data_IF_880371355865
#
_entry.id   IF_880371355865
#
_cell.length_a   1.000
_cell.length_b   1.000
_cell.length_c   1.000
_cell.angle_alpha   90.00
_cell.angle_beta   90.00
_cell.angle_gamma   90.00
#
_symmetry.space_group_name_H-M   'P 1'
#
loop_
_entity.id
_entity.type
_entity.pdbx_description
1 polymer ?
#
# COMPACT_ATOMS: atom_id res chain seq x y z
N UNK A 1 -2.49 -19.12 25.22
CA UNK A 1 -3.20 -17.71 23.96
C UNK A 1 -4.49 -18.44 23.20
N UNK A 2 -5.18 -18.16 23.00
CA UNK A 2 -6.32 -18.10 22.16
C UNK A 2 -6.05 -18.10 21.23
N UNK A 3 -6.21 -18.81 19.98
CA UNK A 3 -5.90 -18.97 18.56
C UNK A 3 -6.17 -18.11 17.92
N UNK A 4 -7.30 -17.19 18.08
CA UNK A 4 -7.90 -15.88 17.86
C UNK A 4 -6.66 -14.98 17.87
N UNK A 5 -6.44 -14.75 19.19
CA UNK A 5 -5.31 -14.03 19.58
C UNK A 5 -3.84 -13.44 19.10
N UNK A 6 -3.61 -14.71 18.74
CA UNK A 6 -2.08 -14.97 18.09
C UNK A 6 -2.95 -14.70 16.62
N UNK A 7 -3.51 -15.09 15.98
CA UNK A 7 -4.31 -14.47 14.39
C UNK A 7 -4.10 -12.80 14.78
N UNK A 8 -4.97 -11.82 15.47
CA UNK A 8 -5.03 -10.62 15.45
C UNK A 8 -3.42 -10.28 15.77
N UNK A 9 -2.90 -10.83 16.79
CA UNK A 9 -1.34 -10.09 16.53
C UNK A 9 -0.76 -10.27 15.94
N UNK A 10 -0.54 -11.39 14.56
CA UNK A 10 -0.05 -11.76 13.16
C UNK A 10 -0.58 -10.68 12.52
N UNK A 11 -1.50 -10.20 12.00
CA UNK A 11 -2.37 -9.47 11.59
C UNK A 11 -1.62 -8.15 11.70
N UNK A 12 -1.77 -7.46 12.73
CA UNK A 12 -1.25 -6.33 13.48
C UNK A 12 0.08 -6.37 13.39
N UNK A 13 1.10 -6.75 13.49
CA UNK A 13 2.25 -7.00 12.77
C UNK A 13 2.22 -6.74 11.29
N UNK A 14 1.76 -7.25 10.78
CA UNK A 14 1.72 -7.49 9.25
C UNK A 14 1.12 -6.05 8.42
N UNK A 15 0.60 -5.34 8.74
CA UNK A 15 -0.15 -3.79 9.07
C UNK A 15 1.28 -3.09 9.48
N UNK A 16 1.47 -3.16 10.15
CA UNK A 16 3.07 -2.27 10.54
C UNK A 16 3.93 -2.52 9.64
N UNK A 17 4.44 -3.88 9.55
CA UNK A 17 5.15 -3.98 8.41
C UNK A 17 4.66 -3.27 6.78
N UNK A 18 3.73 -3.51 6.67
CA UNK A 18 3.16 -3.53 5.06
C UNK A 18 3.54 -1.43 5.35
N UNK A 19 2.94 -0.66 6.28
CA UNK A 19 2.84 0.38 6.80
C UNK A 19 4.82 1.31 6.54
N UNK A 20 5.36 0.23 7.28
CA UNK A 20 6.30 0.76 7.44
C UNK A 20 7.62 0.30 5.99
N UNK A 21 7.25 -1.14 5.41
CA UNK A 21 7.91 -1.34 4.32
C UNK A 21 7.46 -0.41 3.30
N UNK A 22 6.09 -0.28 2.99
CA UNK A 22 5.62 1.14 2.02
C UNK A 22 6.33 2.41 1.92
N UNK A 23 6.22 3.53 3.71
CA UNK A 23 7.15 4.11 3.21
C UNK A 23 8.86 4.61 2.79
N UNK A 24 9.16 3.31 3.65
CA UNK A 24 10.71 3.57 3.56
C UNK A 24 10.80 3.19 2.48
N UNK A 25 10.28 2.15 1.16
CA UNK A 25 10.57 1.05 0.41
C UNK A 25 10.31 2.42 -0.93
N UNK A 26 9.20 2.65 -0.79
CA UNK A 26 9.01 4.40 -1.41
C UNK A 26 9.28 5.71 -1.69
N UNK A 27 10.16 5.70 -0.16
CA UNK A 27 10.93 7.02 0.15
C UNK A 27 12.55 6.64 -0.39
N UNK A 28 13.25 5.55 -0.63
CA UNK A 28 14.01 4.89 -1.34
C UNK A 28 14.09 4.96 -2.36
N UNK A 29 13.02 4.89 -3.13
CA UNK A 29 13.25 4.65 -4.68
C UNK A 29 12.99 5.85 -5.26
N UNK A 30 12.14 6.72 -4.65
CA UNK A 30 11.92 7.86 -4.96
C UNK A 30 13.16 8.71 -4.55
N UNK A 31 14.02 8.85 -3.68
CA UNK A 31 15.13 9.17 -3.17
C UNK A 31 16.08 9.56 -4.58
N UNK A 32 15.93 7.73 -5.17
CA UNK A 32 16.95 7.98 -6.14
C UNK A 32 16.68 8.24 -7.59
N UNK A 33 15.28 8.50 -7.98
CA UNK A 33 14.31 9.05 -9.10
C UNK A 33 13.87 9.89 -9.46
N UNK A 34 13.94 10.44 -8.70
CA UNK A 34 13.48 12.48 -8.72
C UNK A 34 14.91 12.90 -8.71
N UNK A 35 15.75 12.38 -8.99
CA UNK A 35 17.21 13.30 -9.37
C UNK A 35 16.90 13.75 -10.72
N UNK A 36 17.90 14.78 -10.98
CA UNK A 36 17.57 15.20 -12.69
C UNK A 36 18.55 13.96 -13.28
N UNK A 37 18.16 13.86 -14.57
CA UNK A 37 18.43 13.21 -15.57
C UNK A 37 18.26 11.44 -15.10
N UNK A 38 17.26 10.89 -14.04
CA UNK A 38 16.92 9.72 -13.19
C UNK A 38 18.08 8.62 -13.88
N UNK A 39 19.46 9.37 -13.96
CA UNK A 39 20.64 8.31 -14.45
C UNK A 39 20.76 7.44 -12.52
N UNK A 40 20.74 6.02 -12.99
CA UNK A 40 21.04 4.93 -11.85
C UNK A 40 22.40 4.73 -11.74
N UNK A 41 23.59 5.18 -10.90
CA UNK A 41 24.84 5.23 -10.67
C UNK A 41 24.98 3.40 -9.71
N UNK A 42 26.42 3.40 -10.08
CA UNK A 42 26.40 2.57 -8.53
C UNK A 42 26.42 2.66 -6.92
N UNK A 43 26.16 4.19 -7.26
CA UNK A 43 26.46 4.47 -5.87
C UNK A 43 24.87 4.71 -5.22
N UNK A 44 23.77 5.35 -6.03
CA UNK A 44 22.44 4.94 -5.79
C UNK A 44 22.04 3.46 -6.19
N UNK A 45 22.48 2.65 -6.58
CA UNK A 45 21.57 1.20 -7.46
C UNK A 45 21.25 0.71 -6.08
N UNK A 46 22.58 0.50 -5.33
CA UNK A 46 22.11 -0.60 -3.71
C UNK A 46 20.84 0.10 -3.00
N UNK A 47 20.64 1.28 -3.25
CA UNK A 47 19.29 2.10 -2.34
C UNK A 47 18.54 1.56 -3.30
N UNK A 48 18.29 1.99 -4.54
CA UNK A 48 17.17 1.61 -5.14
C UNK A 48 16.80 -0.30 -5.02
N UNK A 49 17.68 -0.72 -5.33
CA UNK A 49 17.16 -2.28 -4.68
C UNK A 49 16.29 -2.29 -3.71
N UNK A 50 17.28 -1.91 -2.50
CA UNK A 50 16.77 -1.71 -0.99
C UNK A 50 15.34 -1.56 -1.58
N UNK A 51 14.67 -0.33 -1.63
CA UNK A 51 13.63 0.53 -1.57
C UNK A 51 12.70 -0.57 -2.45
N UNK A 52 12.76 -1.10 -3.97
CA UNK A 52 12.09 -2.21 -4.35
C UNK A 52 12.06 -3.52 -3.44
N UNK A 53 12.84 -3.89 -2.98
CA UNK A 53 12.40 -5.13 -2.05
C UNK A 53 11.36 -5.04 -0.82
N UNK A 54 11.64 -3.47 -0.85
CA UNK A 54 10.84 -3.12 0.61
C UNK A 54 8.94 -3.45 0.09
N UNK A 55 9.17 -2.31 -1.06
CA UNK A 55 7.84 -2.56 -2.15
C UNK A 55 7.32 -3.75 -2.34
N UNK A 56 8.22 -4.74 -2.45
CA UNK A 56 7.66 -6.21 -2.36
C UNK A 56 7.24 -6.98 -1.14
N UNK A 57 8.06 -6.70 0.14
CA UNK A 57 7.64 -6.67 1.21
C UNK A 57 6.30 -6.23 1.69
N UNK A 58 5.92 -4.73 1.50
CA UNK A 58 4.36 -4.56 1.31
C UNK A 58 3.62 -5.41 0.58
N UNK A 59 3.91 -5.74 -0.33
CA UNK A 59 2.86 -6.13 -1.46
C UNK A 59 2.62 -7.72 -0.69
N UNK A 60 3.56 -8.69 -0.10
CA UNK A 60 3.43 -9.69 0.18
C UNK A 60 2.49 -9.30 1.72
N UNK A 61 2.94 -8.40 2.50
CA UNK A 61 2.01 -8.24 3.70
C UNK A 61 0.83 -7.94 3.40
N UNK A 62 0.03 -7.31 2.09
CA UNK A 62 -1.17 -6.89 2.13
C UNK A 62 -1.66 -8.01 1.68
N UNK A 63 -1.36 -8.93 1.14
CA UNK A 63 -1.98 -10.28 1.03
C UNK A 63 -2.01 -11.40 2.32
N UNK A 64 -1.17 -11.46 3.09
CA UNK A 64 -1.24 -12.03 4.00
C UNK A 64 -2.10 -11.29 5.23
N UNK A 65 -2.00 -9.93 5.28
CA UNK A 65 -3.47 -9.85 5.80
C UNK A 65 -4.37 -9.90 5.74
N UNK A 66 -4.56 -10.02 4.12
CA UNK A 66 -6.30 -10.23 3.38
C UNK A 66 -6.84 -11.58 3.70
N UNK A 67 -5.38 -12.53 3.55
CA UNK A 67 -5.31 -14.25 3.59
C UNK A 67 -5.91 -14.34 5.58
N UNK A 68 -5.04 -13.75 6.54
CA UNK A 68 -5.57 -13.85 7.69
C UNK A 68 -6.84 -13.41 8.24
N UNK A 69 -7.55 -12.38 7.50
CA UNK A 69 -8.84 -11.12 7.89
C UNK A 69 -9.75 -12.69 6.81
N UNK A 70 -9.81 -13.30 6.04
CA UNK A 70 -10.57 -13.67 5.31
C UNK A 70 -11.63 -14.74 6.00
N UNK A 71 -10.56 -15.52 6.57
CA UNK A 71 -11.91 -16.73 7.60
C UNK A 71 -12.57 -15.96 8.90
N UNK A 72 -12.09 -14.91 9.84
CA UNK A 72 -12.71 -14.23 10.42
C UNK A 72 -13.94 -13.02 9.67
N UNK A 73 -14.10 -12.55 8.49
CA UNK A 73 -15.08 -11.66 7.92
C UNK A 73 -15.85 -12.71 7.34
N UNK A 74 -15.55 -13.87 6.77
CA UNK A 74 -16.37 -14.89 6.04
C UNK A 74 -17.40 -14.98 6.87
N UNK A 75 -17.14 -15.40 8.42
CA UNK A 75 -18.20 -15.65 9.12
C UNK A 75 -19.05 -14.67 9.85
N UNK A 76 -19.30 -13.34 8.94
CA UNK A 76 -19.95 -12.34 9.45
C UNK A 76 -20.84 -11.91 8.04
N UNK A 77 -19.91 -12.11 6.68
CA UNK A 77 -20.19 -11.68 5.33
C UNK A 77 -19.70 -12.41 4.52
N UNK A 78 -19.70 -13.41 3.85
CA UNK A 78 -19.23 -14.30 2.84
C UNK A 78 -18.74 -13.57 1.70
N UNK A 79 -19.39 -12.46 0.90
CA UNK A 79 -19.59 -11.60 -0.18
C UNK A 79 -18.68 -10.62 0.17
N UNK A 80 -18.59 -9.65 0.99
CA UNK A 80 -17.55 -8.62 1.77
C UNK A 80 -15.89 -9.49 1.96
N UNK A 81 -16.13 -10.42 2.93
CA UNK A 81 -14.82 -11.23 3.01
C UNK A 81 -13.94 -11.61 1.89
N UNK A 82 -14.93 -12.14 0.56
CA UNK A 82 -14.82 -12.64 -0.94
C UNK A 82 -13.90 -11.07 -1.59
N UNK A 83 -14.60 -10.06 -1.57
CA UNK A 83 -14.45 -9.09 -2.43
C UNK A 83 -13.20 -8.67 -1.73
N UNK A 84 -13.16 -8.34 -0.01
CA UNK A 84 -12.05 -7.53 0.41
C UNK A 84 -10.54 -8.30 0.19
N UNK A 85 -10.73 -9.83 0.17
CA UNK A 85 -9.74 -10.78 -0.21
C UNK A 85 -9.33 -10.81 -1.98
N UNK A 86 -10.00 -10.26 -2.78
CA UNK A 86 -10.24 -10.09 -4.05
C UNK A 86 -9.25 -9.07 -4.17
N UNK A 87 -10.04 -7.79 -3.90
CA UNK A 87 -9.36 -6.21 -4.31
C UNK A 87 -8.03 -5.62 -3.48
N UNK A 88 -7.55 -6.63 -2.50
CA UNK A 88 -6.53 -6.56 -1.62
C UNK A 88 -5.03 -7.50 -2.46
N UNK A 89 -5.72 -8.73 -3.18
CA UNK A 89 -5.09 -9.39 -4.17
C UNK A 89 -4.29 -8.46 -5.51
N UNK A 90 -5.34 -7.88 -5.80
CA UNK A 90 -5.52 -6.94 -7.12
C UNK A 90 -4.41 -5.95 -6.69
N UNK A 91 -4.73 -5.27 -5.76
CA UNK A 91 -3.77 -3.98 -5.01
C UNK A 91 -1.85 -4.83 -5.04
N UNK A 92 -1.94 -5.93 -4.25
CA UNK A 92 -0.51 -6.09 -4.14
C UNK A 92 -0.09 -6.67 -5.62
N UNK A 93 -0.60 -7.40 -6.88
CA UNK A 93 -0.64 -7.42 -8.00
C UNK A 93 -0.17 -5.86 -8.26
N UNK A 94 -0.51 -4.60 -8.02
CA UNK A 94 -0.24 -3.35 -8.77
C UNK A 94 1.27 -3.48 -8.15
N UNK A 95 0.48 -3.17 -6.67
CA UNK A 95 2.19 -2.77 -5.96
C UNK A 95 3.34 -3.72 -6.12
N UNK A 96 3.39 -4.78 -6.70
CA UNK A 96 4.62 -5.43 -7.22
C UNK A 96 5.00 -5.39 -8.15
N UNK A 97 3.72 -4.51 -9.26
CA UNK A 97 4.36 -4.04 -10.50
C UNK A 97 4.78 -2.51 -10.82
N UNK A 98 5.04 -2.01 -9.80
CA UNK A 98 5.66 -0.40 -9.60
C UNK A 98 7.24 -0.82 -9.64
N UNK A 99 7.49 -1.73 -9.14
CA UNK A 99 9.15 -2.05 -9.10
C UNK A 99 9.69 -2.23 -10.21
N UNK A 100 8.89 -2.60 -11.62
CA UNK A 100 9.19 -2.56 -12.97
C UNK A 100 10.02 -1.59 -13.40
N UNK A 101 9.41 -0.21 -13.38
CA UNK A 101 10.03 0.90 -13.47
C UNK A 101 11.53 1.45 -12.99
N UNK A 102 11.94 1.21 -11.69
CA UNK A 102 13.09 1.06 -11.20
C UNK A 102 14.31 0.07 -11.66
N UNK A 103 13.84 -1.17 -11.89
CA UNK A 103 14.68 -2.16 -13.03
C UNK A 103 14.66 -1.46 -14.19
N UNK A 104 13.67 -1.14 -14.88
CA UNK A 104 13.82 -0.60 -16.62
C UNK A 104 15.09 0.96 -16.12
N UNK A 105 15.29 1.44 -15.21
CA UNK A 105 15.82 2.89 -15.20
C UNK A 105 17.21 2.39 -15.05
N UNK A 106 17.54 0.93 -14.32
CA UNK A 106 19.00 0.38 -13.78
C UNK A 106 19.70 -0.40 -15.40
N UNK A 107 18.61 -0.87 -15.73
CA UNK A 107 18.88 -1.62 -17.39
C UNK A 107 19.24 -0.42 -18.30
N UNK A 108 18.65 0.76 -18.17
CA UNK A 108 18.34 1.90 -19.18
C UNK A 108 19.87 2.54 -18.95
N UNK A 109 20.16 3.03 -17.52
CA UNK A 109 21.64 3.46 -16.85
C UNK A 109 22.31 2.64 -17.27
N UNK A 110 22.59 1.43 -17.39
CA UNK A 110 24.25 0.72 -18.01
C UNK A 110 23.84 0.47 -19.28
N UNK A 111 22.61 0.63 -19.98
CA UNK A 111 22.96 0.75 -21.26
C UNK A 111 23.41 2.11 -21.91
N UNK A 112 23.21 3.70 -21.23
CA UNK A 112 23.49 4.64 -21.57
C UNK A 112 24.96 4.71 -21.42
N UNK A 113 25.44 4.01 -19.73
CA UNK A 113 26.78 3.94 -20.02
C UNK A 113 28.09 3.65 -20.45
N UNK A 114 27.41 2.35 -21.34
CA UNK A 114 28.05 1.48 -22.25
C UNK A 114 28.29 1.85 -23.57
N UNK A 115 26.48 1.50 -23.83
CA UNK A 115 26.67 1.38 -25.59
C UNK A 115 26.53 3.14 -26.15
N UNK A 116 26.32 4.35 -25.30
CA UNK A 116 26.24 5.55 -25.97
C UNK A 116 25.31 5.95 -26.57
N UNK A 117 23.96 5.21 -26.08
CA UNK A 117 22.57 5.65 -26.53
C UNK A 117 22.66 7.17 -26.20
N UNK A 118 21.56 7.96 -27.20
CA UNK A 118 21.43 9.29 -27.12
C UNK A 118 21.15 9.60 -25.66
N UNK A 119 21.47 10.94 -25.27
CA UNK A 119 20.94 11.58 -24.17
C UNK A 119 19.51 11.62 -24.21
N UNK A 120 18.73 12.43 -25.01
CA UNK A 120 17.53 12.58 -25.76
C UNK A 120 16.82 10.95 -25.29
N UNK A 121 17.22 9.60 -26.12
CA UNK A 121 16.26 8.64 -26.26
C UNK A 121 16.28 7.93 -24.49
N UNK A 122 17.35 8.10 -23.98
CA UNK A 122 17.63 7.75 -22.46
C UNK A 122 17.02 9.10 -21.68
N UNK A 123 16.62 9.79 -21.80
CA UNK A 123 15.63 10.51 -20.97
C UNK A 123 14.41 10.69 -20.99
N UNK A 124 14.09 10.21 -22.60
CA UNK A 124 12.41 10.13 -22.81
C UNK A 124 12.21 8.80 -22.03
N UNK A 125 13.05 7.74 -22.49
CA UNK A 125 12.76 6.79 -21.90
C UNK A 125 12.52 6.37 -20.04
N UNK A 126 13.28 7.26 -19.49
CA UNK A 126 13.40 7.63 -17.97
C UNK A 126 12.21 8.36 -17.37
N UNK A 127 11.34 9.50 -18.06
CA UNK A 127 10.44 9.79 -18.01
C UNK A 127 9.26 9.35 -17.98
N UNK A 128 8.95 8.17 -19.37
CA UNK A 128 7.73 7.68 -19.21
C UNK A 128 7.99 6.33 -18.44
N UNK A 129 8.82 5.61 -17.85
CA UNK A 129 8.92 4.97 -17.01
C UNK A 129 8.36 4.82 -15.82
N UNK A 130 8.76 6.24 -14.91
CA UNK A 130 8.40 7.10 -14.06
C UNK A 130 6.87 7.64 -14.27
N UNK A 131 6.96 8.15 -14.95
CA UNK A 131 5.02 8.30 -15.59
C UNK A 131 4.66 7.23 -15.49
N UNK A 132 4.78 5.87 -15.64
CA UNK A 132 4.07 4.62 -15.65
C UNK A 132 3.77 4.28 -14.28
N UNK A 133 5.02 4.24 -13.43
CA UNK A 133 4.97 3.91 -12.31
C UNK A 133 4.08 5.06 -11.17
N UNK A 134 4.25 5.90 -11.84
CA UNK A 134 3.22 6.94 -10.69
C UNK A 134 1.76 6.59 -10.74
N UNK A 135 1.32 6.61 -12.64
CA UNK A 135 0.23 6.04 -12.93
C UNK A 135 -0.14 4.94 -12.24
N UNK A 136 0.06 4.14 -11.88
CA UNK A 136 0.21 2.81 -11.33
C UNK A 136 0.04 2.92 -9.65
N UNK A 137 1.11 3.83 -9.21
CA UNK A 137 1.14 4.08 -7.73
C UNK A 137 -0.53 4.60 -7.65
N UNK A 138 -0.51 6.05 -8.23
CA UNK A 138 -1.60 7.21 -7.84
C UNK A 138 -3.21 6.83 -8.54
N UNK A 139 -2.95 5.55 -9.33
CA UNK A 139 -4.54 5.58 -10.13
C UNK A 139 -4.93 3.70 -9.65
N UNK A 140 -4.19 2.90 -9.82
CA UNK A 140 -4.53 1.06 -9.67
C UNK A 140 -4.05 0.99 -8.20
N UNK A 141 -3.05 1.35 -7.76
CA UNK A 141 -3.03 0.56 -6.17
C UNK A 141 -3.82 1.72 -5.46
N UNK A 142 -4.38 2.69 -5.43
CA UNK A 142 -5.28 3.64 -4.58
C UNK A 142 -6.61 2.86 -4.82
N UNK A 143 -7.18 3.12 -6.22
CA UNK A 143 -8.22 2.69 -5.87
C UNK A 143 -8.92 1.28 -5.35
N UNK A 144 -7.79 -0.37 -5.72
CA UNK A 144 -8.23 -1.42 -5.30
C UNK A 144 -8.02 -0.97 -3.62
N UNK A 145 -7.04 -0.34 -3.49
CA UNK A 145 -6.81 -0.19 -1.68
C UNK A 145 -7.88 0.49 -1.43
N UNK A 146 -8.86 1.60 -1.95
CA UNK A 146 -9.49 2.64 -1.04
C UNK A 146 -10.77 0.95 -1.09
N UNK A 147 -11.08 0.68 -2.21
CA UNK A 147 -12.38 -0.14 -2.28
C UNK A 147 -12.04 -1.61 -1.29
N UNK A 148 -10.96 -2.23 -0.79
CA UNK A 148 -10.71 -2.74 -0.02
C UNK A 148 -10.64 -2.75 1.35
N UNK A 149 -9.82 -1.48 1.29
CA UNK A 149 -10.11 -0.93 2.64
C UNK A 149 -11.60 -0.39 3.28
N UNK A 150 -12.38 -0.06 1.98
CA UNK A 150 -13.95 0.41 2.65
C UNK A 150 -14.21 -1.09 2.97
N UNK A 151 -14.52 -2.31 2.47
CA UNK A 151 -15.20 -3.29 2.77
C UNK A 151 -15.03 -3.58 4.37
N UNK A 152 -13.41 -3.30 4.28
CA UNK A 152 -12.48 -3.92 5.62
C UNK A 152 -13.56 -3.19 7.00
N UNK A 153 -13.28 -1.85 6.58
CA UNK A 153 -13.69 -1.03 7.96
C UNK A 153 -15.47 -0.94 7.71
N UNK A 154 -15.89 -1.41 6.58
CA UNK A 154 -17.78 -1.54 7.10
C UNK A 154 -18.11 -2.42 7.80
N UNK A 155 -17.44 -3.49 7.25
CA UNK A 155 -17.02 -4.82 7.94
C UNK A 155 -17.45 -4.75 9.38
N UNK A 156 -16.21 -3.90 10.00
CA UNK A 156 -15.44 -3.97 11.17
C UNK A 156 -16.56 -3.23 11.88
N UNK A 157 -17.08 -2.29 11.40
CA UNK A 157 -17.84 -1.15 12.26
C UNK A 157 -18.99 -2.20 12.31
N UNK A 158 -19.55 -3.07 11.43
CA UNK A 158 -20.85 -3.75 11.79
C UNK A 158 -20.94 -4.82 13.21
N UNK A 159 -19.57 -5.49 12.56
CA UNK A 159 -19.55 -6.43 13.76
C UNK A 159 -18.48 -6.32 14.87
N UNK A 160 -18.10 -4.96 15.13
CA UNK A 160 -17.87 -4.44 16.24
C UNK A 160 -16.49 -5.58 17.03
N UNK A 161 -15.92 -6.19 15.86
CA UNK A 161 -14.58 -6.88 16.01
C UNK A 161 -13.27 -5.79 16.61
N UNK A 162 -13.39 -4.59 16.24
CA UNK A 162 -12.70 -3.44 16.82
C UNK A 162 -13.37 -2.67 17.11
N UNK A 163 -13.66 -1.62 18.00
CA UNK A 163 -13.67 -0.11 19.13
C UNK A 163 -14.57 0.30 17.85
N UNK A 164 -15.51 0.82 17.53
CA UNK A 164 -16.20 1.63 15.98
C UNK A 164 -15.31 2.75 15.74
N UNK A 165 -15.13 3.44 16.68
CA UNK A 165 -14.11 4.64 15.86
C UNK A 165 -13.02 4.13 15.24
N UNK A 166 -12.26 3.14 15.51
CA UNK A 166 -11.32 3.21 14.11
C UNK A 166 -12.03 2.68 13.10
N UNK A 167 -12.69 2.18 13.05
CA UNK A 167 -13.95 1.68 11.99
C UNK A 167 -14.02 3.10 11.11
N UNK A 168 -15.13 4.01 11.87
CA UNK A 168 -15.29 5.63 11.36
C UNK A 168 -14.36 6.41 10.89
N UNK A 169 -13.08 6.38 11.94
CA UNK A 169 -12.16 6.90 11.05
C UNK A 169 -11.04 6.26 9.98
N UNK A 170 -11.44 4.96 9.89
CA UNK A 170 -10.59 4.21 8.54
C UNK A 170 -11.66 4.61 7.33
N UNK A 171 -13.20 4.60 7.38
CA UNK A 171 -14.36 4.90 6.86
C UNK A 171 -13.93 6.57 6.27
N UNK A 172 -14.28 7.71 6.96
CA UNK A 172 -13.83 9.08 6.73
C UNK A 172 -12.22 8.90 5.69
N UNK A 173 -11.37 8.57 6.49
CA UNK A 173 -10.37 8.34 5.51
C UNK A 173 -9.98 8.04 4.46
N UNK A 174 -10.91 6.41 4.41
CA UNK A 174 -10.26 5.91 2.64
C UNK A 174 -11.53 6.89 1.95
N UNK A 175 -12.53 7.36 2.05
CA UNK A 175 -12.99 7.76 1.22
C UNK A 175 -12.51 9.62 0.89
N UNK A 176 -11.97 10.18 1.70
CA UNK A 176 -10.96 11.83 1.71
C UNK A 176 -10.08 11.50 0.88
N UNK A 177 -9.49 10.19 0.92
CA UNK A 177 -8.27 9.56 0.49
C UNK A 177 -8.61 9.66 -1.18
N UNK A 178 -9.55 8.71 -1.74
CA UNK A 178 -10.37 8.84 -2.55
C UNK A 178 -10.46 9.62 -3.39
N UNK A 179 -11.46 10.44 -2.62
CA UNK A 179 -11.99 11.74 -3.11
C UNK A 179 -10.67 12.63 -3.71
N UNK A 180 -9.64 12.77 -3.12
CA UNK A 180 -8.34 13.87 -2.91
C UNK A 180 -7.68 13.41 -4.39
N UNK A 181 -7.80 12.06 -4.31
CA UNK A 181 -6.99 11.29 -5.40
C UNK A 181 -7.36 11.00 -7.04
N UNK A 182 -8.92 11.16 -7.10
CA UNK A 182 -9.57 11.56 -8.13
C UNK A 182 -9.58 12.68 -8.50
N UNK A 183 -9.63 13.79 -7.95
CA UNK A 183 -9.35 15.18 -8.15
C UNK A 183 -7.90 15.57 -8.66
N UNK A 184 -7.22 14.93 -7.93
CA UNK A 184 -5.42 14.80 -8.45
C UNK A 184 -5.65 14.48 -9.53
N UNK A 185 -6.23 13.70 -10.59
CA UNK A 185 -6.52 13.44 -12.49
C UNK A 185 -6.50 13.90 -13.00
N UNK A 186 -7.30 15.46 -12.57
CA UNK A 186 -7.86 16.81 -13.22
C UNK A 186 -7.04 18.30 -12.77
N UNK A 187 -7.11 18.29 -11.75
CA UNK A 187 -6.42 19.25 -11.04
C UNK A 187 -5.10 18.96 -10.26
N UNK A 188 -4.19 20.26 -10.51
CA UNK A 188 -2.42 20.70 -10.21
C UNK A 188 -3.22 20.19 -8.70
N UNK A 189 -3.15 19.59 -7.94
CA UNK A 189 -3.12 19.32 -6.45
C UNK A 189 -1.55 19.32 -5.88
N UNK A 190 -1.03 20.06 -5.07
CA UNK A 190 0.48 20.26 -4.54
C UNK A 190 0.58 19.04 -3.35
N UNK A 191 1.73 18.30 -2.88
CA UNK A 191 2.08 17.28 -2.26
C UNK A 191 1.39 17.59 -0.72
N UNK A 192 1.49 18.46 -0.61
CA UNK A 192 1.42 19.30 0.98
C UNK A 192 0.02 19.09 0.98
N UNK A 193 -1.05 19.44 0.24
CA UNK A 193 -2.83 18.91 0.07
C UNK A 193 -2.96 18.08 0.06
N UNK A 194 -2.28 16.99 -0.50
CA UNK A 194 -2.41 15.67 -0.52
C UNK A 194 -2.45 14.79 0.73
N UNK A 195 -1.28 14.76 1.18
CA UNK A 195 -0.58 14.74 2.55
C UNK A 195 -1.66 15.11 3.55
N UNK A 196 -2.32 15.71 3.62
CA UNK A 196 -3.60 16.20 4.68
C UNK A 196 -4.74 15.15 4.36
N UNK A 197 -4.95 14.79 3.42
CA UNK A 197 -5.83 13.58 3.28
C UNK A 197 -5.12 12.42 3.13
N UNK A 198 -3.90 11.80 2.64
CA UNK A 198 -3.31 10.71 3.03
C UNK A 198 -3.33 10.50 4.25
N UNK A 199 -2.76 11.59 4.88
CA UNK A 199 -2.01 11.39 6.37
C UNK A 199 -2.98 10.58 7.29
N UNK A 200 -4.22 10.66 7.78
CA UNK A 200 -5.40 10.11 8.80
C UNK A 200 -5.46 8.87 8.40
N UNK A 201 -5.08 8.15 7.31
CA UNK A 201 -5.53 6.73 6.98
C UNK A 201 -4.00 6.30 7.20
N UNK A 202 -2.89 6.53 7.12
CA UNK A 202 -1.40 6.03 7.53
C UNK A 202 -1.89 5.92 9.00
N UNK A 203 -2.28 6.98 9.95
CA UNK A 203 -2.30 7.09 11.53
C UNK A 203 -3.39 5.74 11.63
N UNK A 204 -4.52 5.61 11.47
CA UNK A 204 -5.46 5.23 11.93
C UNK A 204 -4.93 3.52 11.44
N UNK A 205 -4.60 3.02 10.02
CA UNK A 205 -3.33 1.36 9.88
C UNK A 205 -2.74 1.40 10.99
N UNK A 206 -1.54 2.46 11.21
CA UNK A 206 -0.23 2.52 12.45
C UNK A 206 -1.28 1.83 14.12
N UNK A 207 -2.17 2.88 13.84
CA UNK A 207 -3.44 2.37 15.49
C UNK A 207 -3.86 1.06 15.15
N UNK A 208 -4.73 0.85 14.34
CA UNK A 208 -5.31 -0.55 14.25
C UNK A 208 -4.25 -1.50 14.31
N UNK A 209 -3.09 -1.70 13.66
CA UNK A 209 -1.98 -2.30 14.13
C UNK A 209 -1.69 -2.49 15.70
N UNK A 210 -1.23 -1.63 15.89
CA UNK A 210 -1.04 -1.57 17.24
C UNK A 210 -1.80 -2.20 18.42
N UNK A 211 -3.18 -1.82 18.28
CA UNK A 211 -4.29 -2.26 18.62
C UNK A 211 -4.48 -3.68 18.71
N UNK A 212 -4.78 -4.53 17.30
CA UNK A 212 -4.58 -5.71 16.98
C UNK A 212 -3.42 -6.18 17.65
N UNK A 213 -2.20 -6.03 18.14
CA UNK A 213 -0.93 -6.70 18.72
C UNK A 213 -1.29 -6.65 20.40
N UNK A 214 -1.86 -5.55 20.69
CA UNK A 214 -1.96 -4.76 22.09
C UNK A 214 -3.24 -5.53 22.86
N UNK A 215 -4.26 -5.43 21.89
CA UNK A 215 -5.49 -6.12 22.51
C UNK A 215 -6.55 -6.81 21.27
N UNK A 216 -6.01 -7.19 20.53
CA UNK A 216 -6.57 -8.05 19.54
C UNK A 216 -8.25 -7.67 19.59
N UNK A 217 -9.00 -8.69 18.85
CA UNK A 217 -9.96 -8.48 18.55
C UNK A 217 -11.17 -8.64 19.49
N UNK A 218 -12.43 -8.03 19.70
CA UNK A 218 -13.14 -8.17 20.69
C UNK A 218 -14.03 -9.17 20.88
N UNK A 219 -13.64 -10.02 22.11
CA UNK A 219 -13.35 -11.81 22.05
C UNK A 219 -15.52 -11.60 22.32
N UNK A 220 -16.37 -11.15 22.44
CA UNK A 220 -17.85 -10.94 22.61
C UNK A 220 -18.31 -11.00 21.22
N UNK A 221 -17.59 -10.19 20.17
CA UNK A 221 -18.12 -10.59 18.41
C UNK A 221 -17.31 -11.67 17.98
N UNK A 222 -16.30 -11.99 18.30
CA UNK A 222 -15.79 -13.79 17.99
C UNK A 222 -16.81 -14.54 18.11
N UNK A 223 -17.02 -14.71 19.18
CA UNK A 223 -17.65 -15.77 19.61
C UNK A 223 -19.62 -15.53 19.16
N UNK A 224 -19.97 -14.83 19.01
CA UNK A 224 -20.82 -14.89 17.93
C UNK A 224 -20.95 -15.34 17.30
N UNK A 225 -19.98 -15.34 16.53
CA UNK A 225 -20.05 -15.72 15.02
C UNK A 225 -19.06 -17.77 15.14
N UNK A 226 -19.14 -17.88 16.44
CA UNK A 226 -18.82 -19.56 16.39
C UNK A 226 -19.99 -20.10 16.44
#
# INVERSE_FOLDING_TARGET
MNSNRKTAGFIGALFLTAMVASLLGGGLVESVIAVPHHLVTSENETLLIAGMLLELVNAISVVGIASLMFPIMKRYNETMAVGYLGFRIIEAVFCSMIVIAPLSLITLSREYLKAGISDVQFQAAGILAIAERASIANLLILIFFCVGAFLLYSLLYQTKLLPRFISVWGLVAVVSVLIINLLSLKLEIGMGISMIFVLPIILNEIFMGIWLIAKGFNPSAINVAA
#
